data_IF_371934510456
#
_entry.id   IF_371934510456
#
_cell.length_a   1.000
_cell.length_b   1.000
_cell.length_c   1.000
_cell.angle_alpha   90.00
_cell.angle_beta   90.00
_cell.angle_gamma   90.00
#
_symmetry.space_group_name_H-M   'P 1'
#
loop_
_entity.id
_entity.type
_entity.pdbx_description
1 polymer ?
#
# COMPACT_ATOMS: atom_id res chain seq x y z
N UNK A 1 -10.96 4.72 -27.37
CA UNK A 1 -11.36 3.76 -26.37
C UNK A 1 -11.06 2.23 -26.10
N UNK A 2 -10.43 2.09 -25.08
CA UNK A 2 -10.31 0.59 -24.73
C UNK A 2 -11.47 -0.20 -24.35
N UNK A 3 -11.59 -1.18 -25.01
CA UNK A 3 -12.91 -2.20 -24.47
C UNK A 3 -13.27 -2.40 -22.83
N UNK A 4 -14.38 -2.59 -22.53
CA UNK A 4 -14.74 -2.73 -21.02
C UNK A 4 -13.97 -3.96 -20.79
N UNK A 5 -13.70 -4.90 -21.20
CA UNK A 5 -13.02 -6.35 -21.10
C UNK A 5 -11.59 -5.80 -20.85
N UNK A 6 -10.94 -5.35 -21.52
CA UNK A 6 -9.55 -4.89 -21.31
C UNK A 6 -9.36 -3.63 -20.39
N UNK A 7 -10.19 -2.75 -20.12
CA UNK A 7 -10.21 -2.10 -19.22
C UNK A 7 -10.54 -2.70 -17.37
N UNK A 8 -11.09 -3.91 -17.74
CA UNK A 8 -11.73 -4.91 -16.15
C UNK A 8 -10.13 -5.36 -16.12
N UNK A 9 -9.35 -5.80 -17.20
CA UNK A 9 -8.11 -6.80 -17.02
C UNK A 9 -7.11 -5.75 -16.18
N UNK A 10 -6.66 -4.72 -16.60
CA UNK A 10 -6.05 -3.20 -16.86
C UNK A 10 -6.22 -2.82 -15.11
N UNK A 11 -7.47 -2.78 -15.00
CA UNK A 11 -7.92 -2.31 -13.34
C UNK A 11 -7.26 -3.44 -12.05
N UNK A 12 -7.88 -4.72 -12.94
CA UNK A 12 -7.24 -5.74 -11.97
C UNK A 12 -6.04 -6.39 -11.75
N UNK A 13 -4.95 -5.70 -13.11
CA UNK A 13 -3.39 -6.14 -13.39
C UNK A 13 -3.14 -4.82 -12.04
N UNK A 14 -3.21 -3.67 -12.39
CA UNK A 14 -2.54 -2.35 -11.54
C UNK A 14 -3.02 -2.87 -10.08
N UNK A 15 -4.29 -2.87 -9.69
CA UNK A 15 -4.58 -3.66 -8.26
C UNK A 15 -3.64 -5.01 -7.78
N UNK A 16 -2.88 -5.55 -8.89
CA UNK A 16 -2.37 -6.93 -8.33
C UNK A 16 -1.07 -6.20 -8.25
N UNK A 17 -0.57 -5.50 -9.05
CA UNK A 17 1.13 -4.65 -8.66
C UNK A 17 0.89 -3.93 -7.79
N UNK A 18 -0.03 -3.18 -7.04
CA UNK A 18 -0.14 -2.93 -6.01
C UNK A 18 0.14 -3.33 -5.04
N UNK A 19 -0.67 -4.45 -4.64
CA UNK A 19 -0.85 -5.48 -3.62
C UNK A 19 1.18 -5.75 -3.64
N UNK A 20 1.59 -6.31 -4.50
CA UNK A 20 2.82 -7.12 -4.49
C UNK A 20 3.62 -5.77 -4.32
N UNK A 21 3.51 -4.54 -4.85
CA UNK A 21 4.54 -3.61 -4.36
C UNK A 21 4.35 -3.46 -3.00
N UNK A 22 3.49 -3.28 -1.91
CA UNK A 22 3.37 -3.91 -0.66
C UNK A 22 4.17 -4.81 0.14
N UNK A 23 3.60 -6.03 -0.49
CA UNK A 23 4.30 -7.56 -0.20
C UNK A 23 5.85 -7.32 -0.13
N UNK A 24 6.11 -6.67 -1.09
CA UNK A 24 7.62 -6.49 -1.27
C UNK A 24 8.76 -5.35 -0.58
N UNK A 25 7.67 -4.70 0.13
CA UNK A 25 7.67 -3.41 0.61
C UNK A 25 8.42 -2.14 -0.40
N UNK A 26 8.31 -2.09 -1.22
CA UNK A 26 8.38 -1.25 -2.37
C UNK A 26 7.93 0.10 -1.90
N UNK A 27 7.62 0.54 -0.91
CA UNK A 27 7.03 2.02 -1.41
C UNK A 27 6.54 2.66 -1.71
N UNK A 28 8.13 3.57 -2.44
CA UNK A 28 8.19 4.32 -3.64
C UNK A 28 7.25 3.52 -4.86
N UNK A 29 7.45 2.83 -5.04
CA UNK A 29 6.79 2.14 -6.97
C UNK A 29 5.34 2.15 -6.19
N UNK A 30 5.11 1.45 -4.64
CA UNK A 30 3.41 1.52 -4.77
C UNK A 30 2.87 2.93 -4.91
N UNK A 31 3.70 4.02 -4.26
CA UNK A 31 2.92 4.90 -4.55
C UNK A 31 2.51 6.02 -5.54
N UNK A 32 3.85 5.44 -6.64
CA UNK A 32 3.69 6.01 -8.18
C UNK A 32 2.66 5.41 -9.33
N UNK A 33 2.48 3.76 -8.63
CA UNK A 33 1.42 2.97 -9.38
C UNK A 33 -0.13 3.65 -8.89
N UNK A 34 -0.26 3.49 -7.17
CA UNK A 34 -1.30 4.26 -6.75
C UNK A 34 -2.16 5.44 -7.26
N UNK A 35 -0.87 6.62 -7.60
CA UNK A 35 -1.10 7.67 -7.96
C UNK A 35 -2.42 7.13 -9.26
N UNK A 36 -1.56 6.84 -10.61
CA UNK A 36 -2.11 6.38 -11.82
C UNK A 36 -3.12 5.33 -11.53
N UNK A 37 -2.77 4.59 -10.93
CA UNK A 37 -4.39 3.32 -10.33
C UNK A 37 -5.60 4.70 -10.24
N UNK A 38 -5.59 5.32 -9.12
CA UNK A 38 -6.37 6.19 -8.79
C UNK A 38 -7.54 7.35 -9.80
N UNK A 39 -6.25 7.11 -10.97
CA UNK A 39 -6.77 8.45 -12.37
C UNK A 39 -7.73 7.34 -12.99
N UNK A 40 -6.67 6.09 -13.40
CA UNK A 40 -7.50 4.91 -14.17
C UNK A 40 -8.90 4.70 -13.81
N UNK A 41 -9.06 3.90 -12.67
CA UNK A 41 -10.30 3.36 -11.73
C UNK A 41 -11.35 4.87 -11.90
N UNK A 42 -11.39 6.02 -11.56
CA UNK A 42 -11.86 7.04 -11.71
C UNK A 42 -12.33 7.27 -12.96
N UNK A 43 -11.90 7.33 -14.08
CA UNK A 43 -12.04 7.33 -15.53
C UNK A 43 -13.08 6.14 -15.67
N UNK A 44 -12.64 5.21 -15.60
CA UNK A 44 -13.38 4.08 -15.52
C UNK A 44 -14.75 3.74 -15.02
N UNK A 45 -14.94 4.10 -13.55
CA UNK A 45 -16.09 4.14 -12.98
C UNK A 45 -16.86 5.49 -13.98
N UNK A 46 -16.35 6.32 -14.17
CA UNK A 46 -17.46 6.86 -14.90
C UNK A 46 -18.13 7.14 -16.52
N UNK A 47 -16.82 6.00 -17.00
CA UNK A 47 -17.00 5.76 -18.29
C UNK A 47 -17.96 3.93 -18.50
N UNK A 48 -18.00 3.01 -17.22
CA UNK A 48 -18.51 1.75 -17.11
C UNK A 48 -19.61 1.57 -16.66
N UNK A 49 -19.63 2.51 -15.21
CA UNK A 49 -20.37 2.40 -14.22
C UNK A 49 -20.52 0.94 -13.53
N UNK A 50 -22.02 0.54 -13.42
CA UNK A 50 -22.03 -0.27 -12.98
C UNK A 50 -21.73 -1.79 -13.64
N UNK A 51 -21.02 -1.74 -15.45
CA UNK A 51 -20.48 -2.64 -15.91
C UNK A 51 -19.29 -3.24 -15.13
N UNK A 52 -18.92 -2.68 -14.64
CA UNK A 52 -17.56 -2.89 -13.45
C UNK A 52 -18.09 -3.35 -11.78
N UNK A 53 -19.07 -3.62 -11.46
CA UNK A 53 -19.53 -3.95 -10.02
C UNK A 53 -18.58 -5.09 -9.60
N UNK A 54 -18.19 -6.27 -10.17
CA UNK A 54 -17.98 -7.30 -10.26
C UNK A 54 -16.29 -7.17 -9.72
N UNK A 55 -15.44 -6.32 -10.56
CA UNK A 55 -14.31 -6.17 -10.97
C UNK A 55 -13.93 -5.12 -9.38
N UNK A 56 -15.04 -4.36 -9.02
CA UNK A 56 -15.15 -3.10 -8.31
C UNK A 56 -14.96 -4.06 -6.45
N UNK A 57 -15.70 -5.41 -6.72
CA UNK A 57 -15.31 -6.21 -5.48
C UNK A 57 -14.28 -6.87 -5.35
N UNK A 58 -13.34 -7.68 -6.40
CA UNK A 58 -12.30 -8.11 -6.40
C UNK A 58 -11.32 -6.85 -6.15
N UNK A 59 -10.93 -5.37 -6.66
CA UNK A 59 -10.22 -4.46 -6.38
C UNK A 59 -10.50 -3.73 -4.83
N UNK A 60 -11.62 -4.23 -3.97
CA UNK A 60 -12.01 -3.64 -2.73
C UNK A 60 -11.19 -5.10 -2.00
N UNK A 61 -11.44 -6.46 -2.24
CA UNK A 61 -10.66 -7.34 -1.46
C UNK A 61 -8.76 -6.81 -2.04
N UNK A 62 -8.31 -6.54 -2.67
CA UNK A 62 -6.56 -6.42 -2.58
C UNK A 62 -6.74 -5.27 -2.37
N UNK A 63 -7.37 -4.15 -1.58
CA UNK A 63 -7.38 -2.83 -0.84
C UNK A 63 -7.36 -3.50 0.34
N UNK A 64 -8.22 -4.19 0.40
CA UNK A 64 -8.33 -4.79 2.42
C UNK A 64 -6.91 -5.09 2.55
N UNK A 65 -6.23 -6.12 1.90
CA UNK A 65 -5.22 -6.92 1.97
C UNK A 65 -4.18 -5.55 2.28
N UNK A 66 -4.10 -4.93 1.08
CA UNK A 66 -3.09 -3.58 1.50
C UNK A 66 -3.29 -3.24 2.56
N UNK A 67 -4.38 -2.76 3.21
CA UNK A 67 -4.57 -1.97 4.68
C UNK A 67 -3.95 -2.99 5.42
N UNK A 68 -4.26 -4.37 5.44
CA UNK A 68 -3.63 -5.69 6.47
C UNK A 68 -2.14 -5.40 6.08
N UNK A 69 -1.47 -5.24 5.15
CA UNK A 69 -0.44 -5.11 4.85
C UNK A 69 0.65 -3.68 5.78
N UNK A 70 0.30 -3.05 5.35
CA UNK A 70 0.45 -1.91 6.03
C UNK A 70 -0.01 -1.85 7.31
N UNK A 71 -0.84 -2.47 8.12
CA UNK A 71 -0.84 -2.01 9.56
C UNK A 71 0.20 -2.75 10.11
N UNK A 72 0.36 -4.18 9.76
CA UNK A 72 1.55 -4.58 9.90
C UNK A 72 2.89 -4.07 10.26
N UNK A 73 3.10 -3.63 9.00
CA UNK A 73 4.64 -3.32 8.67
C UNK A 73 4.81 -1.58 9.75
N UNK A 74 3.81 -1.38 10.28
CA UNK A 74 3.33 0.12 11.00
C UNK A 74 3.69 -0.58 12.30
N UNK A 75 3.41 -1.52 12.72
CA UNK A 75 3.76 -1.80 13.81
C UNK A 75 5.12 -2.86 14.32
N UNK A 76 5.73 -2.88 13.41
CA UNK A 76 6.77 -3.92 13.29
C UNK A 76 7.79 -2.38 13.45
N UNK A 77 7.55 -1.38 12.57
CA UNK A 77 8.30 0.14 12.25
C UNK A 77 8.33 0.08 14.12
N UNK A 78 6.94 0.16 14.80
CA UNK A 78 6.89 1.11 15.29
C UNK A 78 7.64 0.20 16.87
N UNK A 79 7.84 -0.60 16.96
CA UNK A 79 8.49 -1.59 17.62
C UNK A 79 9.93 -2.07 17.68
N UNK A 80 10.41 -1.71 16.48
CA UNK A 80 12.02 -1.44 15.97
C UNK A 80 12.11 0.18 16.96
N UNK A 81 11.16 1.24 16.55
CA UNK A 81 12.07 2.65 17.10
C UNK A 81 11.55 2.57 17.99
N UNK A 82 11.11 2.21 18.82
CA UNK A 82 10.88 1.65 20.61
C UNK A 82 12.73 0.81 21.39
N UNK A 83 12.68 -0.14 20.11
CA UNK A 83 13.87 -0.99 20.78
C UNK A 83 14.99 0.10 20.75
N UNK A 84 15.58 1.38 19.27
CA UNK A 84 16.27 1.76 19.18
C UNK A 84 16.42 3.08 19.91
N UNK A 85 14.89 3.31 20.74
CA UNK A 85 15.43 4.45 21.69
C UNK A 85 15.53 3.90 23.13
N UNK A 86 15.33 2.93 23.19
CA UNK A 86 15.81 2.12 24.37
C UNK A 86 17.19 2.19 24.34
N UNK A 87 18.06 1.06 23.38
CA UNK A 87 19.10 1.65 22.83
C UNK A 87 19.81 2.89 23.53
N UNK A 88 19.49 3.88 22.42
CA UNK A 88 19.83 5.12 22.59
C UNK A 88 20.20 5.91 23.40
N UNK A 89 19.21 5.70 24.66
CA UNK A 89 19.14 5.96 26.35
C UNK A 89 19.83 5.35 27.17
N UNK A 90 20.40 3.70 26.75
CA UNK A 90 21.42 3.06 27.21
C UNK A 90 22.75 3.73 27.37
N UNK A 91 22.70 3.71 25.44
CA UNK A 91 24.15 4.77 25.29
C UNK A 91 24.27 5.79 26.05
N UNK A 92 23.61 6.67 25.95
CA UNK A 92 23.23 7.54 26.34
C UNK A 92 23.95 7.96 28.45
N UNK A 93 23.54 6.74 28.94
CA UNK A 93 23.59 6.34 30.31
C UNK A 93 25.32 6.13 30.14
N UNK A 94 25.61 5.74 29.03
CA UNK A 94 26.65 4.97 29.48
C UNK A 94 28.47 5.94 29.06
N UNK A 95 27.72 7.12 28.36
CA UNK A 95 28.43 8.17 27.91
C UNK A 95 28.44 9.08 28.54
N UNK A 96 27.85 9.79 29.76
CA UNK A 96 27.43 10.51 30.23
C UNK A 96 27.95 10.37 31.58
N UNK A 97 29.04 11.11 32.05
CA UNK A 97 29.46 10.60 33.58
C UNK A 97 28.95 11.16 35.20
N UNK A 98 28.44 10.11 35.62
CA UNK A 98 27.87 10.51 36.50
C UNK A 98 28.13 11.90 37.57
N UNK A 99 27.56 13.00 37.44
CA UNK A 99 28.16 13.91 37.91
C UNK A 99 28.13 14.29 40.01
#
# INVERSE_FOLDING_TARGET
MPSLALTKITLLSESKNLLTAIESESWQEYVALNSMFQQHLSEAIEEYKHALDDTLKELARDNDQIQELVKCKQQSLLEESKADFKRLKQLKAYVTPAE
#
